data_IF_513074887792
#
_entry.id   IF_513074887792
#
_cell.length_a   1.000
_cell.length_b   1.000
_cell.length_c   1.000
_cell.angle_alpha   90.00
_cell.angle_beta   90.00
_cell.angle_gamma   90.00
#
_symmetry.space_group_name_H-M   'P 1'
#
loop_
_entity.id
_entity.type
_entity.pdbx_description
1 polymer ?
#
# COMPACT_ATOMS: atom_id res chain seq x y z
N UNK A 1 21.73 -28.73 -60.00
CA UNK A 1 22.54 -29.87 -59.06
C UNK A 1 22.78 -28.99 -57.91
N UNK A 2 23.76 -28.22 -58.09
CA UNK A 2 23.61 -27.46 -57.00
C UNK A 2 22.66 -26.75 -56.30
N UNK A 3 21.84 -25.71 -57.59
CA UNK A 3 20.65 -24.94 -56.85
C UNK A 3 19.55 -25.58 -56.10
N UNK A 4 19.55 -26.72 -56.27
CA UNK A 4 18.45 -27.56 -55.12
C UNK A 4 19.05 -27.82 -54.26
N UNK A 5 20.80 -28.12 -54.02
CA UNK A 5 20.81 -28.80 -52.58
C UNK A 5 21.02 -27.82 -51.67
N UNK A 6 21.22 -26.56 -52.48
CA UNK A 6 21.52 -25.00 -51.72
C UNK A 6 20.37 -24.33 -51.11
N UNK A 7 19.31 -24.31 -51.99
CA UNK A 7 17.84 -24.57 -51.18
C UNK A 7 17.42 -25.19 -50.19
N UNK A 8 18.22 -26.32 -50.36
CA UNK A 8 17.22 -27.23 -49.23
C UNK A 8 18.17 -26.79 -47.55
N UNK A 9 19.09 -26.67 -47.66
CA UNK A 9 20.33 -25.91 -47.00
C UNK A 9 19.52 -24.62 -46.31
N UNK A 10 19.52 -24.19 -47.08
CA UNK A 10 18.74 -22.37 -46.82
C UNK A 10 17.37 -22.94 -46.40
N UNK A 11 16.91 -23.78 -46.60
CA UNK A 11 15.49 -24.31 -45.84
C UNK A 11 15.46 -24.41 -44.49
N UNK A 12 16.55 -25.82 -44.51
CA UNK A 12 16.74 -26.15 -42.90
C UNK A 12 17.45 -24.93 -41.85
N UNK A 13 17.83 -24.02 -42.63
CA UNK A 13 18.58 -22.94 -41.87
C UNK A 13 17.94 -22.35 -40.76
N UNK A 14 16.46 -21.75 -41.95
CA UNK A 14 15.50 -20.85 -41.80
C UNK A 14 14.37 -22.04 -40.46
N UNK A 15 14.02 -23.15 -40.27
CA UNK A 15 13.45 -24.11 -39.82
C UNK A 15 14.50 -23.72 -38.55
N UNK A 16 16.17 -23.69 -38.29
CA UNK A 16 16.65 -23.79 -37.13
C UNK A 16 16.65 -22.62 -36.43
N UNK A 17 16.42 -21.30 -37.22
CA UNK A 17 16.38 -20.45 -36.82
C UNK A 17 14.75 -20.03 -36.09
N UNK A 18 13.83 -20.44 -36.89
CA UNK A 18 12.42 -20.61 -36.12
C UNK A 18 12.63 -20.58 -35.11
N UNK A 19 13.33 -22.20 -34.96
CA UNK A 19 12.58 -23.34 -33.78
C UNK A 19 13.86 -22.57 -32.29
N UNK A 20 15.04 -21.96 -32.98
CA UNK A 20 16.08 -21.12 -31.36
C UNK A 20 14.81 -19.77 -31.32
N UNK A 21 13.97 -19.25 -32.14
CA UNK A 21 13.51 -18.18 -32.07
C UNK A 21 12.24 -18.57 -30.60
N UNK A 22 11.49 -19.41 -31.18
CA UNK A 22 10.18 -20.19 -30.78
C UNK A 22 10.82 -20.82 -28.96
N UNK A 23 11.95 -21.68 -28.87
CA UNK A 23 12.72 -22.11 -27.78
C UNK A 23 13.47 -20.72 -26.74
N UNK A 24 13.38 -19.93 -27.20
CA UNK A 24 14.21 -18.77 -26.88
C UNK A 24 13.01 -17.82 -26.43
N UNK A 25 11.60 -17.74 -26.50
CA UNK A 25 11.00 -16.85 -26.40
C UNK A 25 9.93 -18.18 -25.63
N UNK A 26 9.91 -19.12 -25.80
CA UNK A 26 9.03 -20.11 -24.42
C UNK A 26 9.97 -20.30 -23.16
N UNK A 27 11.72 -19.95 -23.44
CA UNK A 27 11.92 -20.13 -22.23
C UNK A 27 12.02 -18.92 -21.31
N UNK A 28 12.11 -17.73 -22.11
CA UNK A 28 11.70 -16.67 -21.25
C UNK A 28 10.10 -16.09 -20.80
N UNK A 29 9.20 -16.97 -21.19
CA UNK A 29 7.34 -17.22 -20.72
C UNK A 29 7.67 -18.27 -19.34
N UNK A 30 8.35 -19.20 -19.27
CA UNK A 30 8.69 -19.65 -18.07
C UNK A 30 9.26 -19.43 -16.99
N UNK A 31 10.56 -18.81 -17.64
CA UNK A 31 11.19 -17.89 -16.08
C UNK A 31 10.35 -17.01 -15.70
N UNK A 32 9.70 -15.90 -16.28
CA UNK A 32 8.37 -15.25 -16.20
C UNK A 32 7.72 -15.90 -14.88
N UNK A 33 7.12 -17.05 -15.41
CA UNK A 33 5.79 -17.64 -14.70
C UNK A 33 6.82 -18.24 -13.49
N UNK A 34 7.57 -18.65 -13.24
CA UNK A 34 8.51 -19.47 -12.36
C UNK A 34 8.84 -17.76 -11.34
N UNK A 35 9.11 -17.04 -11.62
CA UNK A 35 9.17 -15.73 -11.27
C UNK A 35 7.77 -15.17 -10.33
N UNK A 36 6.90 -15.37 -11.02
CA UNK A 36 5.54 -15.33 -10.71
C UNK A 36 5.27 -15.57 -9.37
N UNK A 37 5.49 -17.54 -9.88
CA UNK A 37 4.80 -18.07 -8.70
C UNK A 37 5.61 -17.93 -7.54
N UNK A 38 7.01 -17.54 -7.65
CA UNK A 38 7.82 -17.23 -6.33
C UNK A 38 7.62 -16.24 -5.63
N UNK A 39 6.92 -15.37 -6.38
CA UNK A 39 6.40 -13.97 -5.88
C UNK A 39 5.32 -14.45 -5.14
N UNK A 40 3.83 -14.92 -5.61
CA UNK A 40 3.06 -15.68 -5.20
C UNK A 40 3.46 -16.27 -3.58
N UNK A 41 4.38 -17.39 -3.87
CA UNK A 41 4.47 -18.09 -3.04
C UNK A 41 4.91 -16.97 -1.35
N UNK A 42 6.09 -15.95 -1.79
CA UNK A 42 6.65 -15.24 -0.73
C UNK A 42 5.60 -14.12 -0.06
N UNK A 43 4.45 -14.25 -1.12
CA UNK A 43 3.57 -13.18 -0.62
C UNK A 43 2.44 -14.02 0.41
N UNK A 44 2.36 -15.36 0.00
CA UNK A 44 1.71 -16.15 0.56
C UNK A 44 2.40 -16.75 2.37
N UNK A 45 3.86 -16.62 2.30
CA UNK A 45 4.52 -16.90 3.49
C UNK A 45 4.54 -15.44 4.09
N UNK A 46 4.38 -14.47 3.74
CA UNK A 46 4.49 -13.30 4.56
C UNK A 46 2.71 -13.40 5.05
N UNK A 47 2.38 -13.16 4.59
CA UNK A 47 0.96 -13.48 4.97
C UNK A 47 0.30 -14.50 6.27
N UNK A 48 0.73 -15.53 5.75
CA UNK A 48 1.38 -16.77 7.07
C UNK A 48 1.58 -16.22 8.05
N UNK A 49 3.10 -15.55 8.20
CA UNK A 49 3.89 -15.13 9.38
C UNK A 49 3.55 -13.59 10.05
N UNK A 50 2.20 -12.66 8.91
CA UNK A 50 1.70 -11.54 9.64
C UNK A 50 0.44 -12.13 10.26
N UNK A 51 -0.34 -12.96 10.17
CA UNK A 51 -1.75 -13.54 10.26
C UNK A 51 -1.23 -14.00 11.88
N UNK A 52 -0.69 -15.49 11.68
CA UNK A 52 -0.19 -16.85 13.04
C UNK A 52 0.89 -16.34 13.69
N UNK A 53 1.92 -15.35 13.03
CA UNK A 53 3.23 -14.99 14.19
C UNK A 53 2.77 -13.28 14.65
N UNK A 54 2.14 -12.54 13.64
CA UNK A 54 1.80 -11.20 14.15
C UNK A 54 3.46 -10.90 14.15
N UNK A 55 4.44 -11.29 12.74
CA UNK A 55 5.69 -10.59 12.53
C UNK A 55 5.33 -9.05 11.91
N UNK A 56 5.53 -8.20 12.61
CA UNK A 56 5.79 -6.73 12.03
C UNK A 56 6.89 -6.71 11.07
N UNK A 57 7.82 -7.33 10.88
CA UNK A 57 8.87 -7.42 9.25
C UNK A 57 8.29 -7.45 8.59
N UNK A 58 7.58 -9.04 8.48
CA UNK A 58 6.66 -9.83 7.26
C UNK A 58 5.24 -8.99 7.13
N UNK A 59 4.42 -8.31 8.17
CA UNK A 59 3.74 -6.99 7.84
C UNK A 59 4.06 -6.05 7.09
N UNK A 60 5.58 -5.40 7.11
CA UNK A 60 5.80 -4.34 6.38
C UNK A 60 6.50 -4.86 5.51
N UNK A 61 6.55 -5.67 5.06
CA UNK A 61 6.86 -6.07 3.41
C UNK A 61 5.77 -6.88 2.96
N UNK A 62 4.48 -7.32 3.26
CA UNK A 62 3.35 -7.24 2.89
C UNK A 62 2.42 -5.92 2.49
N UNK A 63 2.85 -4.78 3.29
CA UNK A 63 2.88 -3.66 2.87
C UNK A 63 2.99 -3.24 2.06
N UNK A 64 4.76 -3.10 1.86
CA UNK A 64 4.99 -2.40 0.43
C UNK A 64 4.24 -3.22 -1.00
N UNK A 65 4.40 -4.40 -0.62
CA UNK A 65 3.83 -5.25 -1.87
C UNK A 65 2.25 -4.69 -2.35
N UNK A 66 1.30 -4.52 -1.33
CA UNK A 66 -0.01 -4.41 -1.34
C UNK A 66 0.36 -2.39 -1.73
N UNK A 67 1.44 -1.86 -1.06
CA UNK A 67 0.88 -0.65 -1.83
C UNK A 67 1.48 -0.05 -3.46
N UNK A 68 2.58 -1.18 -3.95
CA UNK A 68 2.65 -1.39 -5.24
C UNK A 68 1.37 -1.82 -6.18
N UNK A 69 0.70 -2.15 -5.58
CA UNK A 69 -0.41 -2.87 -6.32
C UNK A 69 -1.47 -3.43 -5.07
N UNK A 70 -2.43 -2.15 -5.56
CA UNK A 70 -3.35 -1.89 -4.13
C UNK A 70 -4.62 -3.15 -4.76
N UNK A 71 -5.00 -4.10 -3.65
CA UNK A 71 -5.93 -4.78 -3.73
C UNK A 71 -7.01 -4.55 -3.08
N UNK A 72 -8.10 -4.87 -3.15
CA UNK A 72 -9.66 -4.48 -3.13
C UNK A 72 -10.03 -5.06 -1.50
N UNK A 73 -8.92 -4.40 -0.30
CA UNK A 73 -9.32 -4.47 0.54
C UNK A 73 -8.51 -6.13 1.50
N UNK A 74 -7.46 -6.48 0.86
CA UNK A 74 -7.28 -8.08 0.86
C UNK A 74 -5.88 -7.61 2.75
N UNK A 75 -5.29 -6.43 2.25
CA UNK A 75 -4.17 -6.13 3.19
C UNK A 75 -5.00 -5.73 4.37
N UNK A 76 -5.99 -4.85 4.38
CA UNK A 76 -6.87 -4.46 5.38
C UNK A 76 -7.23 -5.55 6.32
N UNK A 77 -7.40 -6.77 6.02
CA UNK A 77 -7.52 -7.78 7.13
C UNK A 77 -6.34 -7.83 7.82
N UNK A 78 -5.05 -8.22 6.82
CA UNK A 78 -3.55 -8.37 7.91
C UNK A 78 -4.05 -7.13 9.00
N UNK A 79 -3.99 -5.75 8.40
CA UNK A 79 -3.84 -4.38 8.98
C UNK A 79 -4.75 -4.48 10.53
N UNK A 80 -6.11 -5.05 10.09
CA UNK A 80 -6.53 -4.88 11.32
C UNK A 80 -6.33 -6.29 12.29
N UNK A 81 -5.70 -7.04 12.04
CA UNK A 81 -5.40 -8.48 12.65
C UNK A 81 -4.32 -7.85 13.83
N UNK A 82 -3.17 -7.05 13.16
CA UNK A 82 -1.96 -6.63 13.67
C UNK A 82 -2.33 -5.79 14.55
N UNK A 83 -3.37 -4.57 14.07
CA UNK A 83 -3.60 -3.62 15.33
C UNK A 83 -4.42 -3.80 16.37
N UNK A 84 -5.35 -4.97 16.22
CA UNK A 84 -6.37 -5.55 17.20
C UNK A 84 -5.53 -6.45 18.61
N UNK A 85 -4.77 -7.46 17.59
CA UNK A 85 -3.89 -8.45 18.61
C UNK A 85 -2.67 -7.91 19.23
N UNK A 86 -1.72 -6.69 18.55
CA UNK A 86 -0.59 -6.45 18.90
C UNK A 86 -0.37 -5.13 19.19
N UNK A 87 -1.56 -3.81 19.09
CA UNK A 87 -1.33 -2.59 19.39
C UNK A 87 -0.35 -2.02 18.06
N UNK A 88 0.06 -2.95 17.04
CA UNK A 88 0.83 -1.85 16.61
C UNK A 88 0.44 -0.75 15.61
N UNK A 89 1.73 0.38 16.04
CA UNK A 89 1.18 1.46 15.55
C UNK A 89 0.49 1.77 14.08
N UNK A 90 1.55 1.19 13.13
CA UNK A 90 1.61 1.56 12.03
C UNK A 90 0.16 1.03 11.46
N UNK A 91 0.10 -0.47 11.65
CA UNK A 91 -1.21 -1.31 11.55
C UNK A 91 -2.67 -0.78 11.81
N UNK A 92 -2.60 0.45 13.04
CA UNK A 92 -3.28 1.16 13.04
C UNK A 92 -3.79 2.62 11.91
N UNK A 93 -2.85 3.18 11.45
CA UNK A 93 -2.89 3.84 10.50
C UNK A 93 -2.90 2.85 9.50
N UNK A 94 -2.77 2.57 8.99
CA UNK A 94 -2.67 1.36 7.85
C UNK A 94 -4.50 1.06 7.99
N UNK A 95 -5.13 0.73 9.19
CA UNK A 95 -6.71 0.48 8.81
C UNK A 95 -7.03 2.12 8.11
N UNK A 96 -7.03 2.97 9.22
CA UNK A 96 -7.27 4.03 8.80
C UNK A 96 -7.22 4.21 7.06
N UNK A 97 -6.34 4.45 6.76
CA UNK A 97 -5.81 4.60 5.46
C UNK A 97 -6.92 3.78 4.36
N UNK A 98 -6.66 2.42 4.46
CA UNK A 98 -7.42 2.00 3.30
C UNK A 98 -8.68 1.59 3.48
N UNK A 99 -9.10 2.30 4.64
CA UNK A 99 -10.80 2.33 4.58
C UNK A 99 -11.16 3.77 3.90
N UNK A 100 -10.22 4.97 4.52
CA UNK A 100 -10.60 5.92 3.86
C UNK A 100 -10.27 5.95 2.26
N UNK A 101 -9.21 5.37 1.87
CA UNK A 101 -9.05 4.96 0.50
C UNK A 101 -10.31 4.32 -0.69
N UNK A 102 -10.59 3.42 0.47
CA UNK A 102 -11.90 3.11 -0.37
C UNK A 102 -13.31 3.81 -0.10
N UNK A 103 -13.40 4.35 0.85
CA UNK A 103 -14.86 5.64 0.87
C UNK A 103 -14.57 6.42 -0.09
N UNK A 104 -13.36 6.70 -0.58
CA UNK A 104 -13.12 8.04 -1.69
C UNK A 104 -12.83 7.10 -3.09
N UNK A 105 -12.56 6.13 -3.45
CA UNK A 105 -12.78 5.45 -4.98
C UNK A 105 -14.24 4.86 -5.13
N UNK A 106 -15.02 4.30 -4.02
CA UNK A 106 -15.86 3.25 -4.34
C UNK A 106 -17.58 4.29 -4.62
N UNK A 107 -17.13 5.97 -3.86
CA UNK A 107 -17.97 6.49 -4.08
C UNK A 107 -19.87 5.99 -3.42
N UNK A 108 -19.33 5.45 -2.57
CA UNK A 108 -20.31 4.00 -1.97
C UNK A 108 -20.82 4.74 -1.16
N UNK A 109 -22.14 4.65 -0.50
CA UNK A 109 -22.99 5.19 0.39
C UNK A 109 -22.27 4.46 2.00
N UNK A 110 -21.94 3.45 1.55
CA UNK A 110 -21.78 2.48 3.05
C UNK A 110 -20.50 2.87 4.32
N UNK A 111 -19.72 3.66 3.14
CA UNK A 111 -18.31 3.55 3.93
C UNK A 111 -18.53 4.86 4.45
N UNK A 112 -19.58 5.95 3.94
CA UNK A 112 -20.04 7.22 4.11
C UNK A 112 -20.57 7.30 5.59
N UNK A 113 -21.11 6.45 6.61
CA UNK A 113 -22.11 6.32 7.17
C UNK A 113 -21.31 7.01 8.86
N UNK A 114 -21.65 7.65 9.87
CA UNK A 114 -21.16 8.19 10.56
C UNK A 114 -20.71 7.10 11.44
N UNK A 115 -20.96 6.47 11.55
CA UNK A 115 -19.87 4.72 12.33
C UNK A 115 -19.15 4.33 11.81
N UNK A 116 -19.29 4.07 10.36
CA UNK A 116 -17.76 4.15 10.05
C UNK A 116 -16.79 5.47 9.51
N UNK A 117 -17.18 6.26 9.59
CA UNK A 117 -15.97 7.43 9.79
C UNK A 117 -15.75 7.40 11.47
N UNK A 118 -16.27 6.86 12.19
CA UNK A 118 -16.31 7.05 13.39
C UNK A 118 -15.48 6.11 13.66
N UNK A 119 -15.11 5.28 13.67
CA UNK A 119 -14.39 3.43 13.48
C UNK A 119 -13.29 3.88 13.04
N UNK A 120 -13.28 4.40 11.57
CA UNK A 120 -12.12 5.43 11.13
C UNK A 120 -10.95 6.02 12.24
N UNK A 121 -11.66 7.19 12.54
CA UNK A 121 -10.89 8.24 13.75
C UNK A 121 -10.58 7.52 14.71
N UNK A 122 -11.02 6.41 15.27
CA UNK A 122 -10.75 5.29 16.39
C UNK A 122 -9.53 4.76 15.95
N UNK A 123 -9.54 3.87 15.03
CA UNK A 123 -8.05 3.08 14.57
C UNK A 123 -7.27 4.57 14.35
N UNK A 124 -7.37 5.58 14.21
CA UNK A 124 -6.17 7.05 13.49
C UNK A 124 -5.73 7.13 15.35
N UNK A 125 -6.66 7.72 16.17
CA UNK A 125 -6.50 7.99 17.25
C UNK A 125 -5.76 7.05 18.42
N UNK A 126 -5.66 5.31 18.02
CA UNK A 126 -4.99 4.63 18.96
C UNK A 126 -3.60 4.53 18.17
N UNK A 127 -3.60 4.57 17.18
CA UNK A 127 -2.39 4.98 16.26
C UNK A 127 -1.74 6.21 17.27
N UNK A 128 -2.09 7.08 17.27
CA UNK A 128 -1.94 8.57 18.00
C UNK A 128 -0.92 8.36 19.17
N UNK A 129 -1.89 7.68 19.62
CA UNK A 129 -1.76 7.37 21.49
C UNK A 129 -0.79 6.96 21.20
N UNK A 130 -0.39 6.19 20.64
CA UNK A 130 1.41 4.88 20.63
C UNK A 130 2.27 5.88 19.84
N UNK A 131 1.99 7.26 19.74
CA UNK A 131 3.36 8.27 19.40
C UNK A 131 3.37 7.69 17.44
N UNK A 132 2.35 7.26 16.76
CA UNK A 132 2.77 6.80 15.21
C UNK A 132 2.38 8.42 14.51
N UNK A 133 3.52 8.66 14.06
CA UNK A 133 3.40 10.23 13.70
C UNK A 133 2.69 10.55 12.70
N UNK A 134 2.54 9.41 11.76
CA UNK A 134 1.47 9.80 10.26
C UNK A 134 -0.09 9.70 10.83
N UNK A 135 -0.18 9.19 12.05
CA UNK A 135 -1.90 9.60 12.74
C UNK A 135 -1.86 10.42 13.54
N UNK A 136 -1.36 11.34 14.22
CA UNK A 136 -0.69 12.16 15.37
C UNK A 136 -1.24 13.42 14.09
N UNK A 137 -0.30 13.30 13.03
CA UNK A 137 -0.34 14.18 11.70
C UNK A 137 -2.24 13.98 11.29
N UNK A 138 -2.66 13.49 11.09
CA UNK A 138 -3.56 13.05 10.14
C UNK A 138 -4.95 13.55 11.20
N UNK A 139 -4.42 12.77 12.18
CA UNK A 139 -5.71 13.53 13.48
C UNK A 139 -5.48 15.24 13.81
N UNK A 140 -4.53 15.85 13.71
CA UNK A 140 -4.49 17.24 13.93
C UNK A 140 -4.87 17.60 12.40
N UNK A 141 -4.88 17.74 11.54
CA UNK A 141 -5.53 18.15 9.93
C UNK A 141 -7.25 17.67 10.08
N UNK A 142 -7.53 16.66 10.75
CA UNK A 142 -8.88 16.50 10.83
C UNK A 142 -9.38 17.36 11.64
N UNK A 143 -8.68 18.02 12.95
CA UNK A 143 -8.89 18.88 13.92
C UNK A 143 -8.97 20.15 13.15
N UNK A 144 -8.24 20.26 12.44
CA UNK A 144 -7.99 21.94 11.73
C UNK A 144 -9.32 21.80 10.87
N UNK A 145 -9.48 21.12 9.87
CA UNK A 145 -10.37 20.86 8.97
C UNK A 145 -11.83 21.04 9.61
N UNK A 146 -11.70 20.61 10.94
CA UNK A 146 -13.64 20.34 11.36
C UNK A 146 -13.92 19.00 10.66
N UNK A 147 -13.56 18.34 9.95
CA UNK A 147 -14.19 16.63 8.98
C UNK A 147 -14.21 16.16 9.55
N UNK A 148 -15.26 15.63 10.16
CA UNK A 148 -16.10 14.40 10.45
C UNK A 148 -15.18 14.83 11.74
N UNK A 149 -14.54 15.70 12.17
CA UNK A 149 -14.68 15.67 13.85
C UNK A 149 -15.20 17.32 14.32
N UNK A 150 -15.67 17.84 15.23
CA UNK A 150 -15.55 19.18 15.51
C UNK A 150 -14.03 20.14 15.39
N UNK A 151 -14.41 20.72 14.84
CA UNK A 151 -12.99 21.76 14.60
C UNK A 151 -12.73 22.20 16.09
N UNK A 152 -10.89 22.03 15.47
CA UNK A 152 -10.23 22.57 17.28
C UNK A 152 -8.63 23.15 16.24
N UNK A 153 -8.76 24.22 16.10
CA UNK A 153 -7.29 24.65 15.46
C UNK A 153 -5.84 24.45 16.19
N UNK A 154 -6.50 24.99 17.34
CA UNK A 154 -5.14 24.88 18.37
C UNK A 154 -5.18 23.66 18.79
N UNK A 155 -5.40 22.57 18.76
CA UNK A 155 -5.37 20.94 19.15
C UNK A 155 -5.14 20.79 18.01
N UNK A 156 -5.15 20.61 16.88
CA UNK A 156 -4.73 20.36 15.60
C UNK A 156 -3.48 20.49 15.43
N UNK A 157 -3.39 22.04 15.19
CA UNK A 157 -1.74 22.52 15.17
C UNK A 157 -0.81 22.12 15.91
N UNK A 158 -1.55 21.90 17.38
CA UNK A 158 -0.52 20.98 18.28
C UNK A 158 -0.02 19.66 17.88
N UNK A 159 -0.94 18.98 17.50
CA UNK A 159 -1.41 17.46 16.94
C UNK A 159 -0.04 17.39 15.73
N UNK A 160 -0.36 18.26 15.02
CA UNK A 160 1.15 18.33 14.19
C UNK A 160 2.29 18.43 14.36
N UNK A 161 2.75 19.47 15.08
CA UNK A 161 4.23 19.52 15.28
C UNK A 161 4.16 18.94 15.78
N UNK A 162 3.53 17.95 17.03
CA UNK A 162 4.03 17.12 17.96
C UNK A 162 4.75 15.52 17.00
N UNK A 163 3.81 15.50 16.17
CA UNK A 163 4.25 14.28 14.99
C UNK A 163 5.48 14.57 14.40
N UNK A 164 6.50 15.56 14.33
CA UNK A 164 7.43 15.70 13.62
C UNK A 164 7.56 15.84 12.32
N UNK A 165 5.97 15.77 11.48
CA UNK A 165 5.54 16.35 9.81
C UNK A 165 5.35 17.67 9.25
N UNK A 166 4.95 18.20 10.70
CA UNK A 166 4.65 19.42 10.24
C UNK A 166 5.85 20.48 9.88
N UNK A 167 5.83 21.12 8.86
CA UNK A 167 6.70 21.78 7.81
C UNK A 167 5.98 23.20 8.75
N UNK A 168 6.67 23.74 9.79
CA UNK A 168 7.02 25.30 9.95
C UNK A 168 6.97 26.03 8.95
N UNK A 169 5.64 26.34 7.92
CA UNK A 169 5.29 27.01 6.91
C UNK A 169 5.35 28.84 7.93
N UNK A 170 6.89 29.53 7.89
CA UNK A 170 7.04 30.33 8.38
C UNK A 170 6.39 31.60 7.93
N UNK A 171 5.08 31.32 7.72
CA UNK A 171 3.79 32.49 6.76
C UNK A 171 2.78 33.25 7.50
N UNK A 172 2.67 32.68 9.07
CA UNK A 172 2.07 33.77 9.62
C UNK A 172 2.54 34.95 10.39
N UNK A 173 3.81 35.35 10.27
CA UNK A 173 4.22 36.28 10.51
C UNK A 173 4.36 37.63 9.83
N UNK A 174 3.23 37.99 8.67
CA UNK A 174 3.04 38.87 7.78
C UNK A 174 1.90 38.38 7.64
N UNK A 175 1.32 39.08 8.52
CA UNK A 175 0.48 40.60 8.54
C UNK A 175 -0.34 40.63 9.41
N UNK A 176 0.09 41.86 10.07
CA UNK A 176 -0.57 43.04 11.27
C UNK A 176 0.46 43.80 11.56
N UNK A 177 1.08 44.63 10.97
CA UNK A 177 1.98 45.81 11.28
C UNK A 177 1.68 46.62 9.88
N UNK A 178 0.90 47.32 9.95
CA UNK A 178 0.47 48.77 9.58
C UNK A 178 -0.71 48.87 9.29
#
# INVERSE_FOLDING_TARGET
>A
MTKRFSTIILVNIILLIVFIVYYSKRSKELDNLALYQKKIEQTDSLKWLTFRKKDTIAYNKLRSIYLDKPNEGEFLFYSIVLANRSHYPQAYFDVYHELRFIEKMEKNKIYSSKETKMLMIDYLVKGAKLGHRQSIYELGKLYIEGKDLPQDITLGKKLMFSSGLAIEKDSDKEINLE
#
